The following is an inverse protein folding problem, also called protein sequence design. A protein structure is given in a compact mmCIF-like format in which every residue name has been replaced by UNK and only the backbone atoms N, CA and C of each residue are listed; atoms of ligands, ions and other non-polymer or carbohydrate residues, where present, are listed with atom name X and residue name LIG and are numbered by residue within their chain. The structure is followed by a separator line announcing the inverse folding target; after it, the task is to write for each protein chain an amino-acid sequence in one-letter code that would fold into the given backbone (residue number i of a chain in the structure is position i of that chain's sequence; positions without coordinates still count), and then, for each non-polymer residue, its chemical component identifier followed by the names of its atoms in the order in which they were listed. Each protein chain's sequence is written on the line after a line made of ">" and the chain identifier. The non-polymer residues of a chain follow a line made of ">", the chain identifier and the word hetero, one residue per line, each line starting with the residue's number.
data_IF_355655816095
#
_entry.id   IF_355655816095
#
_cell.length_a   1.000
_cell.length_b   1.000
_cell.length_c   1.000
_cell.angle_alpha   90.00
_cell.angle_beta   90.00
_cell.angle_gamma   90.00
#
_symmetry.space_group_name_H-M   'P 1'
#
loop_
_entity.id
_entity.type
_entity.pdbx_description
1 polymer ?
#
# COMPACT_ATOMS: atom_id res chain seq x y z
N UNK A 1 24.17 -48.10 -1.73
CA UNK A 1 23.34 -46.88 -2.02
C UNK A 1 23.74 -45.78 -1.12
N UNK A 2 24.69 -44.81 -1.69
CA UNK A 2 25.28 -43.86 -1.13
C UNK A 2 24.41 -42.72 -0.81
N UNK A 3 24.09 -42.44 0.52
CA UNK A 3 23.48 -41.71 1.22
C UNK A 3 23.61 -40.23 1.13
N UNK A 4 22.64 -39.46 -0.17
CA UNK A 4 22.51 -38.10 -0.25
C UNK A 4 23.09 -36.80 0.85
N UNK A 5 24.22 -36.63 0.87
CA UNK A 5 24.53 -35.40 2.19
C UNK A 5 23.66 -34.31 1.63
N UNK A 6 22.93 -33.79 3.14
CA UNK A 6 21.89 -33.29 3.34
C UNK A 6 22.47 -31.44 2.21
N UNK A 7 21.97 -30.82 1.44
CA UNK A 7 22.37 -29.85 0.78
C UNK A 7 23.16 -28.07 1.77
N UNK A 8 24.09 -28.06 1.84
CA UNK A 8 24.89 -27.79 2.28
C UNK A 8 24.56 -25.77 2.19
N UNK A 9 24.09 -25.42 3.42
CA UNK A 9 23.05 -24.15 3.18
C UNK A 9 24.73 -23.04 2.71
N UNK A 10 24.32 -21.94 2.53
CA UNK A 10 25.14 -21.14 2.20
C UNK A 10 25.91 -20.28 2.93
N UNK A 11 26.74 -19.55 2.88
CA UNK A 11 27.48 -18.92 4.10
C UNK A 11 26.81 -17.70 4.25
N UNK A 12 26.11 -17.43 3.53
CA UNK A 12 24.80 -16.14 3.63
C UNK A 12 23.54 -16.70 4.79
N UNK A 13 23.08 -18.17 4.24
CA UNK A 13 22.30 -18.21 4.87
C UNK A 13 22.03 -19.33 6.27
N UNK A 14 23.88 -18.91 6.63
CA UNK A 14 24.10 -19.24 8.27
C UNK A 14 24.39 -18.17 9.21
N UNK A 15 24.17 -17.26 8.13
CA UNK A 15 23.98 -15.72 9.28
C UNK A 15 23.22 -15.57 10.62
N UNK A 16 23.46 -15.17 11.21
CA UNK A 16 22.24 -14.22 12.23
C UNK A 16 21.00 -13.78 11.57
N UNK A 17 19.80 -13.91 11.99
CA UNK A 17 18.78 -13.12 10.94
C UNK A 17 19.40 -11.56 11.19
N UNK A 18 19.31 -11.10 12.19
CA UNK A 18 19.88 -9.72 12.57
C UNK A 18 21.33 -8.80 11.93
N UNK A 19 21.93 -10.14 11.02
CA UNK A 19 22.68 -9.51 10.20
C UNK A 19 22.46 -9.48 8.70
N UNK A 20 21.94 -10.62 8.72
CA UNK A 20 20.47 -10.80 7.39
C UNK A 20 20.49 -9.31 7.29
N UNK A 21 19.35 -8.83 8.23
CA UNK A 21 18.58 -7.95 7.92
C UNK A 21 19.32 -6.82 7.75
N UNK A 22 20.82 -6.12 8.20
CA UNK A 22 21.46 -5.43 8.31
C UNK A 22 22.10 -5.34 6.47
N UNK A 23 22.47 -6.53 5.88
CA UNK A 23 22.93 -7.18 4.65
C UNK A 23 21.54 -6.17 3.84
N UNK A 24 20.31 -6.63 3.80
CA UNK A 24 19.14 -6.45 3.32
C UNK A 24 19.01 -4.76 3.61
N UNK A 25 19.00 -4.24 4.99
CA UNK A 25 19.22 -3.05 5.12
C UNK A 25 20.34 -1.76 4.40
N UNK A 26 21.24 -2.38 3.85
CA UNK A 26 22.39 -1.59 3.40
C UNK A 26 22.63 -1.73 1.66
N UNK A 27 21.56 -2.51 0.87
CA UNK A 27 21.29 -2.70 -0.42
C UNK A 27 21.04 -1.30 -1.00
N UNK A 28 21.73 -0.62 -2.08
CA UNK A 28 21.76 0.38 -2.53
C UNK A 28 20.00 0.69 -3.33
N UNK A 29 19.42 -0.12 -3.63
CA UNK A 29 18.24 0.65 -4.46
C UNK A 29 16.95 -1.27 -4.31
N UNK A 30 15.96 -0.82 -4.59
CA UNK A 30 14.59 -1.43 -4.61
C UNK A 30 15.09 -2.96 -5.85
N UNK A 31 15.88 -3.24 -6.70
CA UNK A 31 15.84 -3.51 -8.02
C UNK A 31 16.88 -4.76 -6.56
N UNK A 32 18.24 -4.40 -6.62
CA UNK A 32 18.70 -5.01 -5.72
C UNK A 32 18.35 -5.88 -4.35
N UNK A 33 17.29 -5.05 -3.75
CA UNK A 33 16.74 -5.69 -2.56
C UNK A 33 15.80 -7.03 -3.00
N UNK A 34 15.21 -6.03 -4.16
CA UNK A 34 14.65 -7.50 -4.77
C UNK A 34 14.84 -8.62 -5.27
N UNK A 35 16.61 -8.73 -5.78
CA UNK A 35 17.00 -9.79 -5.99
C UNK A 35 17.55 -10.28 -5.30
N UNK A 36 17.92 -9.72 -4.20
CA UNK A 36 18.44 -10.26 -2.76
C UNK A 36 17.26 -11.55 -2.15
N UNK A 37 16.19 -10.92 -2.10
CA UNK A 37 14.97 -11.45 -1.58
C UNK A 37 14.52 -12.25 -2.22
N UNK A 38 14.57 -12.13 -3.48
CA UNK A 38 14.61 -13.91 -4.68
C UNK A 38 15.56 -14.28 -4.64
N UNK A 39 17.04 -14.34 -3.70
CA UNK A 39 17.80 -15.52 -3.87
C UNK A 39 17.84 -16.63 -3.70
N UNK A 40 17.06 -16.66 -2.08
CA UNK A 40 16.72 -18.11 -1.34
C UNK A 40 15.92 -17.73 -0.42
N UNK A 41 15.29 -18.70 -0.35
CA UNK A 41 13.76 -18.80 0.74
C UNK A 41 14.06 -17.80 2.17
N UNK A 42 15.38 -18.41 2.47
CA UNK A 42 16.00 -17.72 3.82
C UNK A 42 16.37 -15.84 4.04
N UNK A 43 16.91 -15.53 2.45
CA UNK A 43 16.87 -14.27 2.52
C UNK A 43 15.20 -13.26 2.37
N UNK A 44 14.46 -14.43 1.49
CA UNK A 44 13.17 -14.04 1.22
C UNK A 44 12.16 -13.86 2.86
N UNK A 45 12.61 -14.90 3.90
CA UNK A 45 11.69 -15.16 4.99
C UNK A 45 12.11 -14.04 6.30
N UNK A 46 13.63 -13.30 5.95
CA UNK A 46 14.09 -12.08 6.82
C UNK A 46 13.48 -11.09 5.94
N UNK A 47 13.52 -10.48 4.73
CA UNK A 47 12.64 -9.47 4.57
C UNK A 47 11.65 -9.62 4.60
N UNK A 48 10.49 -10.30 4.42
CA UNK A 48 8.95 -10.63 5.20
C UNK A 48 9.34 -10.36 6.42
N UNK A 49 10.07 -10.99 7.44
CA UNK A 49 10.23 -10.69 9.10
C UNK A 49 10.24 -9.32 9.16
N UNK A 50 11.31 -8.48 8.30
CA UNK A 50 11.64 -7.48 8.95
C UNK A 50 10.63 -6.31 7.80
N UNK A 51 9.68 -6.93 6.85
CA UNK A 51 8.83 -6.12 6.31
C UNK A 51 8.11 -4.79 6.87
N UNK A 52 7.74 -4.64 8.27
CA UNK A 52 7.47 -3.93 9.16
C UNK A 52 8.40 -3.03 9.39
N UNK A 53 9.86 -3.23 9.53
CA UNK A 53 11.16 -2.76 9.44
C UNK A 53 11.71 -1.70 7.87
N UNK A 54 11.76 -2.27 6.97
CA UNK A 54 12.02 -1.81 5.95
C UNK A 54 11.09 -1.05 4.73
N UNK A 55 9.83 -1.04 5.24
CA UNK A 55 9.11 -0.29 4.18
C UNK A 55 8.59 1.02 5.98
N UNK A 56 9.09 2.30 5.50
CA UNK A 56 9.01 3.46 5.53
C UNK A 56 7.27 3.67 5.85
N UNK A 57 6.85 4.48 6.52
CA UNK A 57 5.67 4.85 6.99
C UNK A 57 4.74 5.53 6.00
N UNK A 58 5.52 6.44 5.04
CA UNK A 58 5.33 7.51 4.01
C UNK A 58 5.39 6.31 2.98
N UNK A 59 6.06 5.74 2.55
CA UNK A 59 6.06 4.53 1.48
C UNK A 59 5.11 3.59 1.49
N UNK A 60 4.81 3.12 2.54
CA UNK A 60 3.44 2.27 2.65
C UNK A 60 2.30 3.21 2.75
N UNK A 61 2.08 4.32 2.80
CA UNK A 61 1.36 5.67 2.51
C UNK A 61 1.09 5.51 1.41
N UNK A 62 2.01 6.22 0.63
CA UNK A 62 2.22 6.26 -1.05
C UNK A 62 1.32 4.80 -1.84
N UNK A 63 2.16 3.54 -1.43
CA UNK A 63 1.03 2.31 -1.33
C UNK A 63 -0.04 2.28 -1.52
N UNK A 64 -0.90 3.03 -0.17
CA UNK A 64 -2.81 3.15 0.17
C UNK A 64 -2.79 4.06 -0.63
N UNK A 65 -2.37 5.38 -1.06
CA UNK A 65 -2.62 6.19 -2.26
C UNK A 65 -2.84 5.72 -3.76
N UNK A 66 -1.96 4.74 -4.21
CA UNK A 66 -2.06 4.06 -4.90
C UNK A 66 -2.85 2.67 -5.05
N UNK A 67 -3.34 2.39 -3.83
CA UNK A 67 -3.98 1.09 -4.17
C UNK A 67 -5.45 1.73 -4.02
N UNK A 68 -5.86 2.42 -3.38
CA UNK A 68 -7.13 3.38 -3.43
C UNK A 68 -7.50 3.98 -4.91
N UNK A 69 -6.33 4.37 -5.63
CA UNK A 69 -6.44 4.84 -7.08
C UNK A 69 -6.81 3.83 -8.19
N UNK A 70 -6.22 2.16 -7.64
CA UNK A 70 -6.16 1.70 -8.61
C UNK A 70 -7.45 0.48 -8.22
N UNK A 71 -7.90 0.53 -6.98
CA UNK A 71 -9.26 0.00 -7.07
C UNK A 71 -10.30 1.08 -7.31
N UNK A 72 -10.49 2.22 -7.60
CA UNK A 72 -11.04 3.47 -7.96
C UNK A 72 -11.19 3.10 -10.04
N UNK A 73 -10.03 3.10 -10.01
CA UNK A 73 -10.10 2.79 -11.27
C UNK A 73 -10.70 1.42 -12.19
N UNK A 74 -10.44 0.06 -11.36
CA UNK A 74 -11.36 -0.77 -11.76
C UNK A 74 -12.56 -1.27 -11.52
N UNK A 75 -12.79 -0.32 -10.38
CA UNK A 75 -14.48 -0.06 -9.56
C UNK A 75 -15.35 -0.39 -10.81
N UNK A 76 -15.61 0.51 -11.52
CA UNK A 76 -16.70 0.84 -12.92
C UNK A 76 -16.87 -0.70 -13.91
N UNK A 77 -15.60 -1.10 -14.38
CA UNK A 77 -15.83 -2.51 -14.86
C UNK A 77 -16.77 -3.34 -14.07
N UNK A 78 -16.00 -3.46 -12.67
CA UNK A 78 -16.51 -4.20 -12.00
C UNK A 78 -17.56 -4.46 -11.50
N UNK A 79 -18.12 -3.30 -11.02
CA UNK A 79 -19.82 -2.96 -10.68
C UNK A 79 -20.78 -3.59 -11.98
N UNK A 80 -20.06 -3.18 -12.92
CA UNK A 80 -20.96 -3.29 -14.73
C UNK A 80 -21.50 -4.62 -14.86
N UNK A 81 -19.99 -6.07 -14.24
CA UNK A 81 -20.05 -6.67 -14.47
C UNK A 81 -21.26 -7.61 -13.91
N UNK A 82 -20.67 -7.43 -12.48
CA UNK A 82 -21.61 -7.97 -10.94
C UNK A 82 -22.99 -7.22 -10.89
N UNK A 83 -23.39 -6.21 -11.16
CA UNK A 83 -24.81 -6.39 -11.50
C UNK A 83 -25.82 -6.70 -12.52
N UNK A 84 -25.30 -7.28 -13.56
CA UNK A 84 -25.44 -7.78 -14.50
C UNK A 84 -25.15 -9.32 -14.84
N UNK A 85 -24.57 -9.89 -14.11
CA UNK A 85 -24.03 -11.07 -14.28
C UNK A 85 -25.04 -12.00 -13.47
N UNK A 86 -25.60 -13.27 -14.03
CA UNK A 86 -26.15 -13.71 -12.77
C UNK A 86 -25.80 -15.15 -12.15
N UNK A 87 -24.44 -15.58 -12.63
CA UNK A 87 -23.80 -16.84 -12.04
C UNK A 87 -22.84 -15.68 -10.20
N UNK A 88 -22.54 -14.24 -10.81
CA UNK A 88 -22.09 -13.57 -9.91
C UNK A 88 -22.90 -13.08 -8.37
N UNK A 89 -24.17 -13.02 -9.61
CA UNK A 89 -25.39 -12.89 -8.41
C UNK A 89 -25.55 -13.95 -7.42
N UNK A 90 -25.55 -15.31 -7.89
CA UNK A 90 -25.71 -16.70 -7.26
C UNK A 90 -24.48 -17.11 -6.41
N UNK A 91 -23.09 -16.64 -6.63
CA UNK A 91 -22.29 -16.74 -5.84
C UNK A 91 -22.07 -15.32 -4.72
N UNK A 92 -23.14 -14.53 -4.41
CA UNK A 92 -23.02 -13.49 -3.89
C UNK A 92 -22.02 -12.26 -4.16
N UNK A 93 -21.13 -12.47 -4.98
CA UNK A 93 -20.07 -11.33 -5.42
C UNK A 93 -20.63 -10.01 -4.98
N UNK A 94 -19.66 -9.44 -4.00
CA UNK A 94 -19.88 -8.46 -3.45
C UNK A 94 -19.59 -7.20 -4.19
N UNK A 95 -20.66 -5.99 -4.58
CA UNK A 95 -19.97 -4.75 -5.50
C UNK A 95 -18.90 -4.05 -5.01
N UNK A 96 -18.03 -4.00 -5.52
CA UNK A 96 -16.97 -2.91 -4.98
C UNK A 96 -17.10 -1.79 -4.57
N UNK A 97 -17.73 -2.08 -3.38
CA UNK A 97 -18.61 -0.47 -3.03
C UNK A 97 -17.11 -0.89 -1.50
N UNK A 98 -16.91 -1.75 -1.51
CA UNK A 98 -16.08 -1.90 -0.45
C UNK A 98 -14.44 -1.83 -1.23
N UNK A 99 -13.64 -1.30 -0.45
CA UNK A 99 -12.18 -1.17 -0.89
C UNK A 99 -10.89 -2.31 -0.51
N UNK A 100 -11.69 -3.11 0.78
CA UNK A 100 -11.30 -4.43 1.21
C UNK A 100 -12.01 -5.99 0.50
N UNK A 101 -12.99 -5.12 -0.39
CA UNK A 101 -13.36 -6.35 -1.38
C UNK A 101 -12.63 -7.49 -1.68
N UNK A 102 -12.80 -8.48 -1.49
CA UNK A 102 -11.70 -9.85 -1.70
C UNK A 102 -11.83 -10.06 -3.55
N UNK A 103 -12.91 -9.93 -4.53
CA UNK A 103 -12.64 -10.33 -5.48
C UNK A 103 -12.04 -9.08 -5.79
N UNK A 104 -11.84 -7.88 -6.17
CA UNK A 104 -11.29 -6.23 -6.16
C UNK A 104 -9.52 -6.88 -5.74
N UNK A 105 -9.36 -7.23 -4.76
CA UNK A 105 -7.91 -6.90 -4.34
C UNK A 105 -7.49 -8.53 -5.35
N UNK A 106 -7.92 -9.91 -5.58
CA UNK A 106 -7.55 -10.57 -6.44
C UNK A 106 -7.50 -9.93 -7.82
N UNK A 107 -8.17 -9.69 -8.40
CA UNK A 107 -8.23 -8.21 -9.36
C UNK A 107 -6.87 -7.53 -9.48
N UNK A 108 -6.48 -6.73 -7.86
CA UNK A 108 -5.36 -6.01 -8.40
C UNK A 108 -4.11 -6.91 -7.82
N UNK A 109 -4.31 -8.46 -7.48
CA UNK A 109 -3.19 -9.51 -7.51
C UNK A 109 -2.44 -9.47 -8.87
N UNK A 110 -3.49 -9.58 -10.31
CA UNK A 110 -2.99 -9.99 -11.12
C UNK A 110 -2.06 -8.80 -12.10
N UNK A 111 -1.83 -7.74 -11.55
CA UNK A 111 -0.90 -6.65 -11.93
C UNK A 111 -1.23 -5.57 -13.26
N UNK A 112 -0.66 -4.68 -12.90
CA UNK A 112 -1.04 -3.65 -13.82
C UNK A 112 -1.09 -3.77 -15.12
N UNK A 113 -1.03 -4.80 -15.89
CA UNK A 113 -0.91 -5.04 -17.23
C UNK A 113 -2.82 -5.40 -17.34
N UNK A 114 -3.43 -6.22 -16.41
CA UNK A 114 -4.32 -6.78 -16.28
C UNK A 114 -5.26 -5.40 -16.14
N UNK A 115 -4.74 -4.92 -14.91
CA UNK A 115 -5.53 -3.63 -14.62
C UNK A 115 -6.33 -2.90 -15.66
N UNK A 116 -4.81 -2.55 -16.32
CA UNK A 116 -4.76 -1.61 -17.73
C UNK A 116 -6.02 -2.03 -18.53
N UNK A 117 -5.82 -3.31 -18.59
CA UNK A 117 -6.63 -3.91 -20.04
C UNK A 117 -8.36 -3.99 -18.96
N UNK A 118 -8.64 -4.22 -17.71
CA UNK A 118 -10.11 -4.07 -17.19
C UNK A 118 -10.48 -2.25 -17.31
N UNK A 119 -10.04 -1.30 -17.14
CA UNK A 119 -10.37 -0.24 -17.02
C UNK A 119 -10.29 0.61 -18.63
N UNK A 120 -9.64 0.22 -20.01
CA UNK A 120 -9.80 0.16 -21.04
C UNK A 120 -10.78 -0.84 -21.99
N UNK A 121 -11.54 -1.60 -20.78
CA UNK A 121 -12.56 -2.54 -21.47
C UNK A 121 -14.17 -1.83 -21.58
N UNK A 122 -14.27 -2.06 -22.98
CA UNK A 122 -15.81 -1.01 -23.50
C UNK A 122 -16.87 -1.29 -23.11
N UNK A 123 -16.98 -3.06 -23.55
CA UNK A 123 -17.89 -3.47 -23.39
C UNK A 123 -18.50 -4.80 -22.52
N UNK A 124 -19.48 -5.05 -22.12
CA UNK A 124 -19.42 -6.14 -21.02
C UNK A 124 -18.79 -7.36 -21.21
N UNK A 125 -19.73 -7.77 -22.34
CA UNK A 125 -18.43 -9.40 -22.76
C UNK A 125 -16.83 -9.15 -22.04
N UNK A 126 -16.16 -7.84 -22.67
CA UNK A 126 -15.00 -7.97 -22.61
C UNK A 126 -14.29 -8.13 -21.38
N UNK A 127 -15.42 -7.14 -20.37
CA UNK A 127 -15.10 -7.00 -18.94
C UNK A 127 -15.29 -7.91 -18.33
N UNK A 128 -16.49 -8.92 -18.53
CA UNK A 128 -16.56 -10.20 -18.24
C UNK A 128 -15.65 -11.22 -18.15
N UNK A 129 -15.47 -11.43 -19.96
CA UNK A 129 -13.96 -12.44 -20.13
C UNK A 129 -12.51 -12.14 -19.72
N UNK A 130 -12.18 -10.95 -19.19
CA UNK A 130 -11.14 -10.54 -18.47
C UNK A 130 -11.27 -10.70 -16.82
N UNK A 131 -12.15 -10.68 -16.28
CA UNK A 131 -12.41 -11.09 -14.55
C UNK A 131 -12.96 -12.14 -14.16
N UNK A 132 -13.78 -12.79 -14.73
CA UNK A 132 -14.69 -14.47 -14.65
C UNK A 132 -13.66 -15.42 -15.22
N UNK A 133 -13.69 -16.31 -13.92
CA UNK A 133 -12.90 -17.39 -14.22
C UNK A 133 -13.97 -18.77 -14.71
N UNK A 134 -13.65 -19.13 -15.65
CA UNK A 134 -14.26 -20.43 -16.29
C UNK A 134 -14.53 -21.68 -16.21
N UNK A 135 -13.96 -21.63 -14.66
CA UNK A 135 -14.12 -23.23 -14.09
C UNK A 135 -15.14 -23.03 -12.74
N UNK A 136 -15.57 -21.42 -12.52
CA UNK A 136 -15.95 -21.40 -11.55
C UNK A 136 -17.53 -20.21 -12.06
N UNK A 137 -17.52 -19.76 -12.95
CA UNK A 137 -18.02 -18.72 -13.29
C UNK A 137 -18.39 -17.41 -12.36
N UNK A 138 -17.41 -17.08 -12.10
CA UNK A 138 -17.26 -16.23 -10.62
C UNK A 138 -15.77 -15.36 -10.59
N UNK A 139 -15.12 -14.58 -10.64
CA UNK A 139 -13.71 -14.00 -10.23
C UNK A 139 -13.54 -14.77 -8.84
N UNK A 140 -12.04 -15.08 -9.12
CA UNK A 140 -11.29 -15.77 -7.59
C UNK A 140 -11.58 -14.63 -6.83
N UNK A 141 -11.60 -14.91 -5.33
CA UNK A 141 -11.75 -14.14 -3.91
C UNK A 141 -9.91 -14.46 -3.35
N UNK A 142 -9.41 -13.33 -3.01
CA UNK A 142 -8.21 -13.11 -2.47
C UNK A 142 -8.49 -12.38 -1.13
N UNK A 143 -8.69 -12.85 0.01
CA UNK A 143 -8.45 -12.41 1.78
C UNK A 143 -7.28 -11.70 1.83
N UNK A 144 -5.62 -12.32 1.29
CA UNK A 144 -5.04 -11.95 1.73
C UNK A 144 -3.69 -11.16 0.63
N UNK A 145 -3.87 -9.68 0.47
CA UNK A 145 -3.30 -9.06 -0.62
C UNK A 145 -2.99 -7.43 0.07
N UNK A 146 -2.60 -6.64 -0.39
CA UNK A 146 -2.45 -5.04 -0.38
C UNK A 146 -3.31 -4.56 0.86
N UNK A 147 -4.45 -4.92 0.71
CA UNK A 147 -5.59 -4.00 2.02
C UNK A 147 -4.93 -4.34 2.97
N UNK A 148 -4.84 -5.76 3.80
CA UNK A 148 -4.55 -6.59 4.69
C UNK A 148 -3.22 -6.08 5.26
N UNK A 149 -2.27 -6.25 4.21
CA UNK A 149 -1.16 -5.37 4.92
C UNK A 149 -1.44 -4.49 5.17
N UNK A 150 -2.02 -3.34 4.43
CA UNK A 150 -1.99 -2.01 4.63
C UNK A 150 -2.54 -1.36 6.25
N UNK A 151 -4.05 -2.44 5.98
CA UNK A 151 -4.77 -2.20 7.24
C UNK A 151 -4.04 -2.46 8.59
N UNK A 152 -4.03 -3.97 8.67
CA UNK A 152 -3.90 -4.72 9.66
C UNK A 152 -2.03 -4.86 9.96
N UNK A 153 -1.44 -4.63 9.03
CA UNK A 153 -0.01 -5.17 9.11
C UNK A 153 0.88 -3.75 9.54
N UNK A 154 0.64 -2.84 9.35
CA UNK A 154 1.37 -1.88 8.45
C UNK A 154 1.03 -0.92 10.20
N UNK A 155 0.33 -0.72 11.20
CA UNK A 155 0.56 0.30 11.94
C UNK A 155 0.63 -0.46 13.94
N UNK A 156 1.53 0.21 14.18
CA UNK A 156 2.25 -0.49 15.80
C UNK A 156 1.01 0.08 16.87
N UNK A 157 1.35 -1.23 18.27
CA UNK A 157 0.38 -0.59 19.08
C UNK A 157 0.21 0.39 19.70
N UNK A 158 -0.94 1.08 19.65
CA UNK A 158 -1.06 2.12 20.54
C UNK A 158 -0.21 2.54 21.35
N UNK A 159 0.57 3.79 21.76
CA UNK A 159 1.42 4.05 22.62
C UNK A 159 0.82 5.35 23.18
N UNK A 160 -0.72 5.64 23.51
CA UNK A 160 -1.13 6.58 23.73
C UNK A 160 -0.59 8.37 23.77
N UNK A 161 0.34 8.22 22.95
CA UNK A 161 1.27 9.76 22.39
C UNK A 161 0.85 9.67 20.91
N UNK A 162 0.07 11.38 20.98
CA UNK A 162 -0.17 11.95 19.60
C UNK A 162 1.06 12.46 19.28
N UNK A 163 1.34 12.12 17.92
CA UNK A 163 2.62 13.08 17.11
C UNK A 163 3.20 14.06 17.44
N UNK A 164 2.11 15.11 17.89
CA UNK A 164 2.26 16.14 18.39
C UNK A 164 2.67 16.70 19.21
N UNK A 165 2.92 15.61 20.54
CA UNK A 165 3.71 15.47 22.06
C UNK A 165 4.56 14.41 21.46
N UNK A 166 5.50 13.88 19.98
CA UNK A 166 6.43 13.43 20.22
C UNK A 166 8.00 14.06 20.65
N UNK A 167 8.54 13.78 21.97
CA UNK A 167 10.24 14.40 21.97
C UNK A 167 10.98 13.72 20.56
N UNK A 168 12.04 14.06 20.39
CA UNK A 168 12.71 13.74 19.43
C UNK A 168 13.40 12.34 19.25
N UNK A 169 13.52 11.64 20.72
CA UNK A 169 13.70 10.68 20.93
C UNK A 169 12.45 9.63 20.58
N UNK A 170 11.12 10.35 20.79
CA UNK A 170 10.22 9.19 20.28
C UNK A 170 10.03 9.33 19.07
N UNK A 171 10.08 10.64 18.52
CA UNK A 171 10.60 10.64 16.90
C UNK A 171 11.86 9.34 16.11
N UNK A 172 12.65 9.66 17.07
CA UNK A 172 13.89 8.40 16.70
C UNK A 172 13.52 6.87 16.78
N UNK A 173 12.99 6.78 17.57
CA UNK A 173 11.99 5.09 17.71
C UNK A 173 11.47 4.53 17.21
N UNK A 174 10.15 5.97 16.85
CA UNK A 174 8.65 5.14 16.46
C UNK A 174 8.35 5.89 14.75
N UNK A 175 9.55 7.13 14.46
CA UNK A 175 9.53 7.04 12.89
C UNK A 175 10.72 7.03 12.29
N UNK A 176 10.80 5.66 12.12
CA UNK A 176 12.10 4.73 10.95
C UNK A 176 12.41 5.91 10.01
N UNK A 177 13.59 6.24 9.90
CA UNK A 177 14.30 6.96 9.24
C UNK A 177 13.73 6.05 7.56
N UNK A 178 14.15 7.13 6.66
CA UNK A 178 13.10 6.47 5.10
C UNK A 178 14.88 5.53 4.93
N UNK A 179 14.45 4.69 4.49
CA UNK A 179 15.40 3.72 3.44
C UNK A 179 16.29 4.46 2.52
N UNK A 180 15.81 5.22 1.82
CA UNK A 180 16.38 6.32 0.69
C UNK A 180 16.58 8.03 1.73
N UNK A 181 17.77 8.45 1.39
CA UNK A 181 17.84 10.02 1.56
C UNK A 181 16.98 10.17 0.32
N UNK A 182 15.64 10.48 0.08
CA UNK A 182 14.79 11.28 -0.30
C UNK A 182 15.30 12.75 -0.32
N UNK A 183 16.15 13.61 -1.41
CA UNK A 183 16.19 14.90 -1.19
C UNK A 183 14.71 15.89 -1.21
N UNK A 184 13.82 15.45 -1.36
CA UNK A 184 12.44 15.82 -1.44
C UNK A 184 12.10 15.41 0.13
N UNK A 185 11.43 16.61 1.08
CA UNK A 185 11.01 15.93 2.17
C UNK A 185 9.72 16.10 2.30
N UNK A 186 8.79 16.72 0.82
CA UNK A 186 7.35 17.05 1.18
C UNK A 186 6.68 15.88 1.18
N UNK A 187 6.70 14.55 0.93
CA UNK A 187 5.77 13.38 1.46
C UNK A 187 6.12 13.26 2.86
N UNK A 188 7.42 13.41 3.47
CA UNK A 188 7.49 13.23 5.00
C UNK A 188 6.76 14.75 5.66
N UNK A 189 7.07 15.52 5.17
CA UNK A 189 6.28 17.22 6.26
C UNK A 189 4.44 16.54 6.00
N UNK A 190 4.02 16.56 4.83
CA UNK A 190 2.36 16.44 4.61
C UNK A 190 2.28 15.68 5.31
N UNK A 191 2.84 14.16 5.57
CA UNK A 191 2.59 13.31 6.66
C UNK A 191 2.45 13.75 7.87
N UNK A 192 3.12 14.05 8.22
CA UNK A 192 3.34 14.63 9.70
C UNK A 192 2.78 15.94 9.88
N UNK A 193 2.26 16.75 8.90
CA UNK A 193 1.03 17.92 8.93
C UNK A 193 -0.31 17.45 9.33
N UNK A 194 -0.83 16.20 8.50
CA UNK A 194 -2.03 15.22 8.62
C UNK A 194 -1.74 14.67 9.67
N UNK A 195 -0.95 14.05 10.65
CA UNK A 195 -1.15 13.02 11.77
C UNK A 195 -0.63 13.56 13.00
N UNK A 196 -0.66 14.79 13.13
CA UNK A 196 -0.63 15.67 14.05
C UNK A 196 -1.30 15.24 15.64
N UNK A 197 -2.42 14.77 15.45
CA UNK A 197 -3.52 14.57 16.38
C UNK A 197 -3.61 12.82 16.46
N UNK A 198 -2.55 11.86 15.48
CA UNK A 198 -3.08 11.24 15.43
C UNK A 198 -1.25 10.16 16.68
N UNK A 199 -1.71 8.89 17.30
CA UNK A 199 -1.24 7.59 17.67
C UNK A 199 -0.60 6.53 16.74
N UNK A 200 0.31 6.34 17.10
CA UNK A 200 0.96 5.30 16.28
C UNK A 200 0.22 3.97 15.79
N UNK A 201 -0.77 3.97 16.32
CA UNK A 201 -1.92 2.52 15.80
C UNK A 201 -2.19 3.64 14.58
N UNK A 202 -2.71 3.95 14.25
CA UNK A 202 -3.10 5.06 13.10
C UNK A 202 -2.10 5.86 12.24
N UNK A 203 -0.67 5.56 12.42
CA UNK A 203 0.29 6.29 11.13
C UNK A 203 -0.04 5.85 9.91
N UNK A 204 -0.58 4.81 9.61
CA UNK A 204 -0.54 3.81 8.34
C UNK A 204 -2.20 3.94 7.93
N UNK A 205 -2.66 3.91 6.66
CA UNK A 205 -3.59 3.71 5.98
C UNK A 205 -4.88 3.31 6.36
N UNK A 206 -5.54 4.53 7.33
CA UNK A 206 -6.41 4.70 8.01
C UNK A 206 -8.09 5.03 7.05
N UNK A 207 -8.76 4.16 7.22
CA UNK A 207 -10.26 3.93 6.40
C UNK A 207 -10.83 5.42 5.91
N UNK A 208 -11.23 5.93 7.42
CA UNK A 208 -11.84 7.51 7.77
C UNK A 208 -11.29 8.23 7.14
N UNK A 209 -9.80 8.20 6.49
CA UNK A 209 -8.90 9.39 6.15
C UNK A 209 -9.00 9.43 4.12
N UNK A 210 -10.03 8.06 3.38
CA UNK A 210 -9.72 8.33 2.43
C UNK A 210 -9.77 9.82 2.06
N UNK A 211 -9.84 10.89 2.26
CA UNK A 211 -10.02 11.97 1.50
C UNK A 211 -8.36 12.86 0.95
N UNK A 212 -7.77 12.43 1.94
CA UNK A 212 -6.38 12.47 2.16
C UNK A 212 -5.76 11.64 1.06
N UNK A 213 -5.52 10.14 0.89
CA UNK A 213 -5.68 9.23 -0.06
C UNK A 213 -6.05 9.44 -1.73
N UNK A 214 -7.33 10.12 -1.54
CA UNK A 214 -7.56 10.72 -2.67
C UNK A 214 -7.17 11.71 -3.65
N UNK A 215 -6.46 12.59 -2.59
CA UNK A 215 -5.49 14.00 -3.02
C UNK A 215 -4.13 13.26 -3.43
N UNK A 216 -4.05 12.28 -2.90
CA UNK A 216 -2.46 11.25 -2.81
C UNK A 216 -1.66 12.36 -2.15
N UNK A 217 -2.13 12.71 -0.68
CA UNK A 217 -1.46 13.87 -0.37
C UNK A 217 -0.26 13.88 -0.21
N UNK A 218 0.24 12.81 0.08
CA UNK A 218 1.95 12.03 0.41
C UNK A 218 2.67 12.10 -1.03
N UNK A 219 2.20 12.29 -2.32
CA UNK A 219 2.69 12.13 -3.84
C UNK A 219 3.55 13.37 -3.98
N UNK A 220 3.10 14.35 -2.91
CA UNK A 220 3.39 15.56 -3.94
C UNK A 220 4.29 16.36 -3.25
N UNK A 221 5.44 17.08 -3.95
CA UNK A 221 6.79 17.64 -3.83
C UNK A 221 6.24 18.60 -2.73
N UNK A 222 7.39 19.00 -1.94
CA UNK A 222 7.87 19.96 -1.11
C UNK A 222 7.27 21.53 -1.83
N UNK A 223 8.28 21.99 -2.98
CA UNK A 223 7.67 22.78 -3.54
C UNK A 223 5.98 23.41 -3.84
N UNK A 224 5.67 22.28 -4.40
CA UNK A 224 3.54 22.18 -4.90
C UNK A 224 3.12 22.63 -3.35
N UNK A 225 3.47 22.10 -2.63
CA UNK A 225 2.73 21.91 -1.23
C UNK A 225 3.16 23.34 -0.69
N UNK A 226 4.19 23.75 -0.65
CA UNK A 226 4.59 25.07 -0.34
C UNK A 226 3.51 26.16 -0.88
N UNK A 227 3.82 25.88 -2.75
CA UNK A 227 2.82 26.54 -3.25
C UNK A 227 1.16 26.77 -2.88
N UNK A 228 0.92 25.80 -3.03
CA UNK A 228 -0.70 25.61 -2.36
C UNK A 228 -0.58 25.50 -1.55
N UNK A 229 0.36 26.01 0.04
CA UNK A 229 0.22 26.40 1.00
C UNK A 229 -0.30 25.98 2.33
N UNK A 230 -0.26 24.41 2.06
CA UNK A 230 -0.63 23.27 2.46
C UNK A 230 -0.40 23.74 4.40
N UNK A 231 0.67 24.10 4.55
CA UNK A 231 1.84 24.08 5.69
C UNK A 231 0.96 25.10 6.44
N UNK A 232 -0.16 26.38 6.00
CA UNK A 232 -0.74 27.35 6.43
C UNK A 232 -1.71 26.87 7.30
N UNK A 233 -2.67 26.20 7.51
CA UNK A 233 -3.58 25.66 8.35
C UNK A 233 -3.58 24.21 8.81
N UNK A 234 -3.60 24.00 9.74
CA UNK A 234 -3.49 22.67 10.18
C UNK A 234 -4.75 21.76 9.82
N UNK A 235 -4.59 20.26 9.41
CA UNK A 235 -5.58 19.01 9.07
C UNK A 235 -6.53 19.38 10.18
N UNK A 236 -7.97 19.71 9.33
CA UNK A 236 -8.84 19.57 10.24
C UNK A 236 -10.17 18.60 9.65
N UNK A 237 -10.70 17.61 10.21
CA UNK A 237 -11.59 16.43 9.33
C UNK A 237 -12.95 17.25 9.22
N UNK A 238 -13.16 18.36 9.71
CA UNK A 238 -14.86 18.95 9.73
C UNK A 238 -14.70 19.67 8.29
N UNK A 239 -13.38 20.60 8.13
CA UNK A 239 -13.55 21.25 6.53
C UNK A 239 -13.37 20.80 5.44
N UNK A 240 -14.57 21.42 4.49
CA UNK A 240 -14.43 21.15 2.78
C UNK A 240 -13.73 20.93 1.90
N UNK A 241 -12.36 20.32 2.70
CA UNK A 241 -11.22 20.17 1.75
C UNK A 241 -11.46 19.38 0.47
N UNK A 242 -13.36 18.68 -0.29
CA UNK A 242 -13.32 18.13 -1.24
C UNK A 242 -13.39 18.67 -2.55
N UNK A 243 -13.87 20.50 -2.12
CA UNK A 243 -13.98 21.28 -3.26
C UNK A 243 -12.66 21.96 -3.57
N UNK A 244 -11.79 22.55 -2.67
CA UNK A 244 -10.45 23.20 -2.20
C UNK A 244 -9.34 22.19 -3.34
N UNK A 245 -9.00 21.07 -2.56
CA UNK A 245 -8.25 20.33 -3.05
C UNK A 245 -8.34 19.95 -4.14
N UNK A 246 -9.75 19.35 -4.89
CA UNK A 246 -9.71 19.42 -6.27
C UNK A 246 -9.66 20.80 -7.32
N UNK A 247 -9.69 21.91 -6.85
CA UNK A 247 -9.55 22.82 -7.39
C UNK A 247 -7.54 23.25 -7.65
N UNK A 248 -7.09 22.91 -6.02
CA UNK A 248 -5.52 22.60 -6.07
C UNK A 248 -4.98 21.64 -7.04
N UNK A 249 -4.99 20.49 -6.80
CA UNK A 249 -4.79 19.53 -6.83
C UNK A 249 -4.87 19.38 -8.93
N UNK A 250 -5.88 20.36 -10.02
CA UNK A 250 -5.96 20.56 -11.14
C UNK A 250 -6.35 19.25 -11.93
N UNK A 251 -6.83 18.47 -11.28
CA UNK A 251 -7.58 17.22 -12.18
C UNK A 251 -8.73 17.77 -12.33
N UNK A 252 -8.68 17.76 -13.69
CA UNK A 252 -9.49 18.43 -15.21
C UNK A 252 -10.40 16.78 -15.63
#
# INVERSE_FOLDING_TARGET
>A
MEAQKPPQLSLIEQLPVELIEIILSALPDLHSLKGAALCCPRLFDVFKGAESTIATKVLTLQLGCIHDFLVRAVSPAFIDVAEHDVAWGEFSVQTANDIDSEYVQYLLSLGLEKLYAIWTAKTYETRYELMNNPQCNCPWSRYDFLHEALDEMSNEPNDHIYLSDYTLDDQRRNIKPSYFKDPDSGPAEVWRWAHQDETRSNFVYQRHREVLREWAYVMWDSCRLNEWGVFQKPWDHEDTWKGEIKCLAGWR
#
